data_IF_814762564264
#
_entry.id   IF_814762564264
#
_cell.length_a   1.000
_cell.length_b   1.000
_cell.length_c   1.000
_cell.angle_alpha   90.00
_cell.angle_beta   90.00
_cell.angle_gamma   90.00
#
_symmetry.space_group_name_H-M   'P 1'
#
loop_
_entity.id
_entity.type
_entity.pdbx_description
1 polymer ?
#
# COMPACT_ATOMS: atom_id res chain seq x y z
N UNK A 1 -10.34 30.66 -14.10
CA UNK A 1 -9.01 30.34 -13.52
C UNK A 1 -9.60 29.40 -12.30
N UNK A 2 -9.16 28.51 -12.44
CA UNK A 2 -9.45 27.48 -10.72
C UNK A 2 -8.35 26.38 -11.07
N UNK A 3 -8.39 26.01 -9.92
CA UNK A 3 -6.76 25.11 -9.27
C UNK A 3 -7.29 23.56 -9.69
N UNK A 4 -6.74 23.12 -9.95
CA UNK A 4 -6.72 21.64 -10.69
C UNK A 4 -5.81 21.14 -9.91
N UNK A 5 -6.10 19.67 -9.49
CA UNK A 5 -5.26 18.92 -8.50
C UNK A 5 -5.57 17.75 -9.39
N UNK A 6 -4.31 16.97 -10.44
CA UNK A 6 -4.11 16.18 -11.12
C UNK A 6 -3.25 14.78 -9.86
N UNK A 7 -4.36 13.95 -9.64
CA UNK A 7 -3.36 13.16 -8.40
C UNK A 7 -3.19 11.56 -8.92
N UNK A 8 -2.29 11.53 -9.72
CA UNK A 8 -2.22 9.94 -10.30
C UNK A 8 -1.76 8.96 -9.39
N UNK A 9 -2.31 8.20 -9.57
CA UNK A 9 -2.00 6.70 -9.25
C UNK A 9 -0.62 6.36 -9.04
N UNK A 10 0.47 5.60 -8.13
CA UNK A 10 1.84 5.68 -7.87
C UNK A 10 1.88 3.75 -8.39
N UNK A 11 2.87 4.20 -9.42
CA UNK A 11 3.42 2.87 -9.80
C UNK A 11 3.97 1.99 -8.78
N UNK A 12 4.13 0.79 -8.54
CA UNK A 12 4.80 0.54 -7.61
C UNK A 12 6.16 -0.30 -8.21
N UNK A 13 7.21 0.32 -7.29
CA UNK A 13 8.31 0.11 -8.20
C UNK A 13 8.95 -1.47 -8.25
N UNK A 14 8.18 -2.31 -8.20
CA UNK A 14 8.41 -3.82 -7.65
C UNK A 14 9.10 -4.49 -9.38
N UNK A 15 9.05 -3.92 -10.29
CA UNK A 15 8.89 -4.61 -11.62
C UNK A 15 8.77 -3.07 -13.13
N UNK A 16 8.88 -3.60 -14.43
CA UNK A 16 8.65 -2.48 -15.07
C UNK A 16 7.10 -2.29 -15.42
N UNK A 17 7.16 -1.09 -16.13
CA UNK A 17 5.41 -1.15 -16.29
C UNK A 17 5.32 -1.79 -17.96
N UNK A 18 3.87 -1.72 -18.33
CA UNK A 18 3.28 -2.29 -19.35
C UNK A 18 2.22 -1.49 -19.86
N UNK A 19 1.92 -1.90 -21.28
CA UNK A 19 0.64 -0.86 -21.82
C UNK A 19 -0.54 -0.61 -21.19
N UNK A 20 -0.62 -2.09 -20.14
CA UNK A 20 -2.25 -1.80 -19.20
C UNK A 20 -2.04 -0.13 -18.29
N UNK A 21 -0.59 0.03 -17.70
CA UNK A 21 -0.28 1.66 -17.50
C UNK A 21 -0.58 3.13 -17.57
N UNK A 22 -0.17 2.37 -19.19
CA UNK A 22 0.04 3.65 -19.94
C UNK A 22 -1.56 4.03 -20.17
N UNK A 23 -2.08 3.09 -20.17
CA UNK A 23 -3.50 3.28 -20.49
C UNK A 23 -4.38 3.65 -20.04
N UNK A 24 -4.17 3.09 -18.22
CA UNK A 24 -4.83 3.32 -17.10
C UNK A 24 -4.76 4.62 -16.49
N UNK A 25 -3.18 4.99 -16.06
CA UNK A 25 -3.23 6.50 -15.77
C UNK A 25 -2.49 6.74 -15.91
N UNK A 26 -0.83 6.76 -17.18
CA UNK A 26 -0.11 7.34 -17.81
C UNK A 26 -0.71 8.57 -18.66
N UNK A 27 -1.44 8.00 -19.97
CA UNK A 27 -1.70 8.49 -20.89
C UNK A 27 -2.94 9.76 -20.28
N UNK A 28 -4.01 9.02 -20.03
CA UNK A 28 -5.15 9.63 -19.62
C UNK A 28 -4.92 10.94 -18.45
N UNK A 29 -4.71 10.96 -17.53
CA UNK A 29 -4.10 11.89 -16.63
C UNK A 29 -3.48 12.97 -16.67
N UNK A 30 -2.37 12.77 -18.01
CA UNK A 30 -1.39 13.21 -19.40
C UNK A 30 -2.42 14.64 -19.76
N UNK A 31 -2.98 13.51 -20.95
CA UNK A 31 -4.55 14.32 -21.53
C UNK A 31 -5.56 15.45 -21.00
N UNK A 32 -5.76 14.93 -19.74
CA UNK A 32 -6.64 15.85 -18.86
C UNK A 32 -5.70 16.56 -18.47
N UNK A 33 -4.75 16.53 -17.49
CA UNK A 33 -3.35 18.28 -16.93
C UNK A 33 -3.60 19.09 -18.20
N UNK A 34 -3.07 18.24 -20.15
CA UNK A 34 -3.03 19.55 -20.54
C UNK A 34 -4.05 20.44 -20.96
N UNK A 35 -5.03 19.15 -21.43
CA UNK A 35 -6.27 20.32 -21.76
C UNK A 35 -6.80 21.45 -20.49
N UNK A 36 -6.77 20.91 -18.98
CA UNK A 36 -7.14 22.31 -18.64
C UNK A 36 -6.21 23.43 -18.33
N UNK A 37 -4.89 23.04 -18.26
CA UNK A 37 -3.97 23.79 -18.46
C UNK A 37 -4.44 25.23 -20.07
N UNK A 38 -4.17 24.31 -20.94
CA UNK A 38 -4.63 24.98 -21.96
C UNK A 38 -6.35 25.86 -22.05
N UNK A 39 -7.28 25.17 -21.06
CA UNK A 39 -8.36 25.82 -20.76
C UNK A 39 -8.00 26.96 -19.86
N UNK A 40 -6.57 27.36 -19.25
CA UNK A 40 -6.54 28.51 -18.52
C UNK A 40 -6.96 28.31 -16.77
N UNK A 41 -6.64 27.02 -16.52
CA UNK A 41 -6.39 26.80 -15.15
C UNK A 41 -5.09 26.43 -14.64
N UNK A 42 -5.02 26.33 -13.47
CA UNK A 42 -3.66 26.45 -12.07
C UNK A 42 -3.85 25.09 -12.08
N UNK A 43 -3.16 24.10 -12.82
CA UNK A 43 -2.87 22.64 -12.69
C UNK A 43 -1.63 22.11 -11.85
N UNK A 44 -1.34 21.31 -10.84
CA UNK A 44 -0.83 20.48 -10.40
C UNK A 44 -1.11 19.09 -10.48
N UNK A 45 -0.28 18.82 -11.58
CA UNK A 45 0.25 17.05 -12.01
C UNK A 45 1.28 16.05 -11.04
N UNK A 46 0.82 15.45 -9.94
CA UNK A 46 1.74 15.00 -9.28
C UNK A 46 1.57 13.26 -9.11
N UNK A 47 2.47 12.57 -8.87
CA UNK A 47 2.61 11.40 -8.93
C UNK A 47 3.84 10.53 -8.37
N UNK A 48 4.25 9.39 -7.79
CA UNK A 48 5.45 8.89 -7.89
C UNK A 48 5.52 7.19 -7.98
N UNK A 49 6.87 6.93 -7.15
CA UNK A 49 6.59 5.53 -7.65
C UNK A 49 6.52 5.03 -5.97
N UNK A 50 5.69 4.24 -5.88
CA UNK A 50 5.27 3.71 -4.48
C UNK A 50 6.58 2.08 -4.06
N UNK A 51 7.32 2.38 -3.08
CA UNK A 51 8.38 1.95 -2.93
C UNK A 51 8.65 1.11 -1.77
N UNK A 52 7.44 0.93 -0.81
CA UNK A 52 7.26 -0.06 0.15
C UNK A 52 6.90 -1.08 0.67
N UNK A 53 6.85 -2.18 1.43
CA UNK A 53 6.20 -2.73 0.92
C UNK A 53 6.20 -4.50 0.74
N UNK A 54 5.75 -5.48 1.27
CA UNK A 54 5.98 -6.91 0.98
C UNK A 54 6.29 -7.30 -0.36
N UNK A 55 5.75 -6.79 -1.78
CA UNK A 55 5.92 -6.97 -2.79
C UNK A 55 7.67 -6.68 -3.39
N UNK A 56 8.14 -5.69 -2.85
CA UNK A 56 9.66 -5.13 -2.69
C UNK A 56 10.19 -5.68 -2.20
N UNK A 57 9.79 -6.04 -1.67
CA UNK A 57 11.11 -7.37 -0.24
C UNK A 57 11.54 -8.14 -1.01
N UNK A 58 10.36 -9.08 -1.74
CA UNK A 58 10.47 -10.41 -2.25
C UNK A 58 10.81 -10.16 -3.97
N UNK A 59 10.53 -9.17 -4.64
CA UNK A 59 11.33 -9.16 -5.82
C UNK A 59 13.08 -8.63 -5.68
N UNK A 60 13.08 -8.19 -4.67
CA UNK A 60 14.51 -7.36 -4.23
C UNK A 60 15.62 -8.59 -3.95
N UNK A 61 15.03 -9.61 -2.81
CA UNK A 61 15.41 -10.96 -2.39
C UNK A 61 15.61 -12.04 -3.59
N UNK A 62 14.60 -11.62 -4.83
CA UNK A 62 14.69 -12.88 -6.20
C UNK A 62 15.42 -12.23 -7.13
N UNK A 63 15.86 -10.77 -7.15
CA UNK A 63 17.07 -9.98 -7.83
C UNK A 63 18.42 -10.14 -7.02
N UNK A 64 18.71 -11.20 -5.63
CA UNK A 64 19.63 -10.94 -4.98
C UNK A 64 20.46 -9.13 -4.83
N UNK A 65 19.18 -8.38 -4.38
CA UNK A 65 19.53 -7.06 -4.19
C UNK A 65 18.36 -6.45 -2.94
N UNK A 66 19.32 -5.35 -2.51
CA UNK A 66 18.49 -4.90 -1.32
C UNK A 66 17.25 -4.32 -1.79
N UNK A 67 16.51 -4.09 -0.94
CA UNK A 67 15.03 -3.25 -1.32
C UNK A 67 15.03 -1.85 -2.11
N UNK A 68 16.24 -1.03 -1.46
CA UNK A 68 16.26 0.27 -1.92
C UNK A 68 17.25 0.28 -3.56
N UNK A 69 18.15 -0.94 -3.39
CA UNK A 69 18.71 -0.66 -4.77
C UNK A 69 17.69 -1.53 -5.76
N UNK A 70 16.90 -2.20 -5.35
CA UNK A 70 15.75 -2.37 -6.45
C UNK A 70 14.55 -1.27 -6.70
N UNK A 71 14.08 -0.66 -5.63
CA UNK A 71 13.52 0.71 -6.11
C UNK A 71 14.07 1.94 -6.32
N UNK A 72 15.37 1.68 -5.98
CA UNK A 72 16.19 2.95 -7.02
C UNK A 72 16.32 2.53 -8.75
N UNK A 73 16.75 1.67 -8.91
CA UNK A 73 16.58 1.55 -10.55
C UNK A 73 15.24 0.73 -11.24
N UNK A 74 14.52 0.43 -10.76
CA UNK A 74 13.10 0.28 -11.07
C UNK A 74 12.22 2.21 -11.17
N UNK A 75 12.35 3.00 -9.86
CA UNK A 75 11.59 3.97 -9.90
C UNK A 75 12.77 4.69 -10.96
N UNK A 76 14.36 4.64 -11.69
CA UNK A 76 14.57 5.20 -12.87
C UNK A 76 14.26 4.41 -14.11
N UNK A 77 13.85 3.47 -14.46
CA UNK A 77 12.86 2.71 -15.71
C UNK A 77 11.67 3.80 -15.46
N UNK A 78 11.02 3.40 -14.32
CA UNK A 78 9.41 4.09 -14.64
C UNK A 78 9.61 5.41 -15.11
N UNK A 79 10.56 6.20 -14.57
CA UNK A 79 10.59 7.94 -14.47
C UNK A 79 10.82 7.70 -16.07
N UNK A 80 12.32 6.99 -16.83
CA UNK A 80 12.80 6.93 -18.38
C UNK A 80 11.48 6.58 -19.22
N UNK A 81 10.76 5.62 -18.60
CA UNK A 81 9.68 5.52 -19.80
C UNK A 81 8.29 6.46 -19.40
N UNK A 82 8.58 6.35 -18.47
CA UNK A 82 6.91 8.03 -18.12
C UNK A 82 7.61 9.54 -19.17
N UNK A 83 9.00 9.74 -19.18
CA UNK A 83 9.76 10.71 -19.87
C UNK A 83 9.54 10.52 -21.42
N UNK A 84 9.53 9.29 -22.14
CA UNK A 84 9.92 8.89 -23.12
C UNK A 84 8.68 8.88 -23.67
N UNK A 85 7.66 9.14 -23.60
CA UNK A 85 6.50 8.97 -23.22
C UNK A 85 5.71 10.41 -23.21
N UNK A 86 6.49 10.87 -23.00
CA UNK A 86 6.11 12.80 -22.93
C UNK A 86 5.29 13.50 -21.79
N UNK A 87 5.02 12.25 -20.62
CA UNK A 87 4.20 12.70 -19.69
C UNK A 87 4.57 13.98 -19.14
N UNK A 88 4.02 14.95 -18.83
CA UNK A 88 4.18 16.24 -18.26
C UNK A 88 3.64 16.45 -16.67
N UNK A 89 4.07 15.66 -15.95
CA UNK A 89 4.17 16.00 -14.25
C UNK A 89 4.55 16.93 -13.63
N UNK A 90 4.36 17.90 -12.94
CA UNK A 90 4.89 19.12 -12.64
C UNK A 90 5.72 18.10 -11.22
N UNK A 91 5.54 17.90 -10.51
CA UNK A 91 6.43 16.46 -9.63
C UNK A 91 6.13 15.05 -9.89
N UNK A 92 7.21 14.31 -9.83
CA UNK A 92 7.12 13.14 -9.89
C UNK A 92 8.23 12.62 -8.98
N UNK A 93 7.77 12.18 -7.34
CA UNK A 93 8.40 11.47 -6.29
C UNK A 93 8.54 10.03 -6.33
N UNK A 94 8.78 10.13 -5.00
CA UNK A 94 9.42 8.72 -3.93
C UNK A 94 8.33 8.20 -3.31
N UNK A 95 8.26 7.18 -2.52
CA UNK A 95 7.78 7.10 -0.97
C UNK A 95 8.52 7.06 -0.40
N UNK A 96 9.99 6.81 -0.62
CA UNK A 96 11.36 6.27 0.53
C UNK A 96 12.05 7.80 0.64
N UNK A 97 11.22 9.43 0.27
CA UNK A 97 11.98 10.58 0.52
C UNK A 97 11.58 10.60 2.04
N UNK A 98 12.47 11.62 2.30
CA UNK A 98 12.32 12.33 3.71
C UNK A 98 10.98 13.46 4.15
N UNK A 99 10.57 13.98 2.48
CA UNK A 99 9.61 14.48 3.15
C UNK A 99 8.35 13.49 3.20
N UNK A 100 8.05 12.25 2.67
CA UNK A 100 6.93 11.12 2.49
C UNK A 100 6.59 10.35 3.80
N UNK A 101 8.02 10.53 4.28
CA UNK A 101 8.22 9.38 5.40
C UNK A 101 7.50 10.67 6.70
N UNK A 102 7.88 11.95 6.72
CA UNK A 102 7.26 12.83 7.70
C UNK A 102 6.29 13.28 7.53
N UNK A 103 5.33 13.78 6.17
CA UNK A 103 4.32 13.78 6.33
C UNK A 103 3.21 12.72 6.76
N UNK A 104 3.87 11.45 6.36
CA UNK A 104 2.91 10.18 6.80
C UNK A 104 3.04 9.99 8.59
N UNK A 105 3.95 10.29 9.33
CA UNK A 105 4.35 10.37 10.27
C UNK A 105 3.42 11.65 10.97
N UNK A 106 3.25 12.54 10.63
CA UNK A 106 2.40 13.75 10.84
C UNK A 106 1.18 13.24 11.01
N UNK A 107 0.07 12.61 9.75
CA UNK A 107 -0.77 12.56 9.34
C UNK A 107 -1.28 11.08 10.57
N UNK A 108 -0.45 9.92 10.76
CA UNK A 108 -0.10 9.04 11.86
C UNK A 108 -0.64 9.58 13.11
N UNK A 109 -0.06 10.34 13.66
CA UNK A 109 0.02 11.11 14.65
C UNK A 109 -1.39 11.90 15.17
N UNK A 110 -1.74 12.41 13.95
CA UNK A 110 -3.33 13.10 13.93
C UNK A 110 -4.19 12.48 13.90
N UNK A 111 -4.01 11.19 13.63
CA UNK A 111 -5.21 10.17 13.33
C UNK A 111 -5.59 9.44 14.90
N UNK A 112 -4.10 9.00 15.37
CA UNK A 112 -4.10 8.01 16.88
C UNK A 112 -4.45 9.64 17.91
N UNK A 113 -3.52 10.54 17.66
CA UNK A 113 -4.39 11.76 18.80
C UNK A 113 -5.55 11.85 18.96
N UNK A 114 -6.68 12.32 17.61
CA UNK A 114 -8.00 11.85 17.11
C UNK A 114 -8.82 10.44 17.99
N UNK A 115 -7.76 9.83 18.48
CA UNK A 115 -8.53 8.49 18.82
C UNK A 115 -9.37 7.58 17.46
N UNK A 116 -9.02 7.43 16.41
CA UNK A 116 -9.08 6.69 15.47
C UNK A 116 -8.39 5.11 15.30
N UNK A 117 -7.34 4.79 16.28
CA UNK A 117 -6.72 3.64 16.23
C UNK A 117 -6.92 3.04 17.41
N UNK A 118 -6.74 1.81 16.84
CA UNK A 118 -7.22 0.79 17.93
C UNK A 118 -6.15 -0.47 18.28
N UNK A 119 -5.29 -0.58 19.16
CA UNK A 119 -4.15 -1.60 19.33
C UNK A 119 -5.34 -2.95 18.87
N UNK A 120 -4.72 -3.96 18.34
CA UNK A 120 -5.27 -5.29 18.53
C UNK A 120 -3.76 -5.94 18.51
N UNK A 121 -4.53 -7.79 19.48
CA UNK A 121 -3.01 -8.20 19.70
C UNK A 121 -3.94 -9.59 18.47
N UNK A 122 -3.11 -9.91 17.25
CA UNK A 122 -2.91 -10.84 16.39
C UNK A 122 -2.28 -11.47 16.35
N UNK A 123 -2.46 -12.73 15.98
CA UNK A 123 -1.47 -14.18 15.59
C UNK A 123 -0.85 -13.74 14.30
N UNK A 124 0.48 -14.24 14.24
CA UNK A 124 1.36 -14.34 12.64
C UNK A 124 2.24 -15.32 12.81
N UNK A 125 2.67 -15.82 11.65
CA UNK A 125 3.39 -16.45 11.43
C UNK A 125 5.21 -15.66 11.23
N UNK A 126 6.31 -16.02 11.41
CA UNK A 126 7.23 -15.20 11.28
C UNK A 126 8.35 -16.36 11.22
N UNK A 127 9.35 -16.11 9.82
CA UNK A 127 10.53 -16.67 9.62
C UNK A 127 11.16 -16.80 10.99
N UNK A 128 11.71 -17.50 11.90
CA UNK A 128 12.93 -17.52 12.80
C UNK A 128 14.14 -17.38 12.76
N UNK A 129 14.64 -17.48 11.26
CA UNK A 129 15.98 -16.50 10.99
C UNK A 129 15.86 -15.43 10.55
N UNK A 130 14.65 -14.85 10.18
CA UNK A 130 14.68 -13.55 9.61
C UNK A 130 13.72 -12.25 10.52
N UNK A 131 13.14 -13.09 11.06
CA UNK A 131 12.35 -12.39 11.87
C UNK A 131 11.12 -11.73 11.03
N UNK A 132 11.15 -12.01 9.95
CA UNK A 132 10.20 -11.65 9.01
C UNK A 132 8.61 -12.25 9.27
N UNK A 133 7.37 -11.43 9.02
CA UNK A 133 6.23 -12.46 8.70
C UNK A 133 6.10 -12.59 7.29
N UNK A 134 5.34 -14.15 7.25
CA UNK A 134 5.07 -15.07 6.20
C UNK A 134 3.55 -14.76 5.99
N UNK A 135 3.36 -14.56 4.82
CA UNK A 135 2.51 -14.36 4.67
C UNK A 135 1.66 -15.78 4.44
N UNK A 136 0.20 -16.10 4.78
CA UNK A 136 -0.09 -17.56 4.49
C UNK A 136 0.28 -18.77 3.36
N UNK A 137 0.36 -17.86 2.36
CA UNK A 137 0.45 -18.17 1.14
C UNK A 137 2.12 -18.83 0.99
N UNK A 138 2.58 -18.65 1.35
CA UNK A 138 4.45 -18.81 1.39
C UNK A 138 4.11 -19.89 3.08
N UNK A 139 3.48 -20.55 3.81
CA UNK A 139 3.50 -21.46 4.59
C UNK A 139 2.58 -22.65 4.02
N UNK A 140 3.13 -23.81 3.40
CA UNK A 140 3.08 -25.03 3.19
C UNK A 140 3.29 -26.03 4.43
N UNK A 141 2.41 -27.27 4.40
CA UNK A 141 2.27 -28.21 5.78
C UNK A 141 1.30 -29.57 5.17
N UNK A 142 1.02 -30.05 5.98
CA UNK A 142 0.49 -31.68 5.69
C UNK A 142 -1.09 -30.36 6.72
N UNK A 143 -2.07 -31.21 5.02
CA UNK A 143 -3.29 -30.51 5.79
C UNK A 143 -3.91 -31.31 6.87
N UNK A 144 -4.06 -30.79 7.71
CA UNK A 144 -4.92 -31.25 9.06
C UNK A 144 -6.30 -32.10 8.97
N UNK A 145 -6.74 -31.76 7.67
CA UNK A 145 -8.09 -32.61 7.30
C UNK A 145 -8.44 -33.71 6.52
N UNK A 146 -7.40 -33.51 5.45
CA UNK A 146 -7.34 -34.89 3.78
C UNK A 146 -5.90 -35.16 4.05
N UNK A 147 -4.74 -34.81 5.14
CA UNK A 147 -3.45 -35.35 4.87
C UNK A 147 -2.47 -35.21 3.45
N UNK A 148 -3.30 -34.56 3.23
CA UNK A 148 -2.07 -33.77 1.75
C UNK A 148 -1.27 -33.07 2.73
N UNK A 149 0.23 -33.66 2.12
CA UNK A 149 1.73 -32.70 2.38
C UNK A 149 1.90 -31.39 1.85
N UNK A 150 1.51 -30.80 0.49
CA UNK A 150 1.32 -29.59 0.26
C UNK A 150 0.39 -28.42 0.39
N UNK A 151 -0.44 -28.67 1.34
CA UNK A 151 -1.52 -27.51 1.71
C UNK A 151 -0.83 -26.29 2.16
N UNK A 152 -1.59 -25.27 1.45
CA UNK A 152 -0.84 -23.76 1.82
C UNK A 152 -1.95 -23.29 2.90
N UNK A 153 -1.15 -22.69 3.79
CA UNK A 153 -1.82 -21.97 4.82
C UNK A 153 -2.99 -21.53 5.13
N UNK A 154 -3.20 -20.50 3.64
CA UNK A 154 -4.69 -20.30 3.31
C UNK A 154 -5.86 -21.42 2.74
N UNK A 155 -4.59 -22.52 2.28
CA UNK A 155 -6.05 -23.09 1.57
C UNK A 155 -5.95 -24.63 1.16
N UNK A 156 -6.28 -25.77 1.23
CA UNK A 156 -5.87 -27.43 0.84
C UNK A 156 -5.89 -27.03 -0.76
N UNK A 157 -4.97 -27.38 -1.73
CA UNK A 157 -5.61 -27.47 -3.11
C UNK A 157 -6.16 -29.21 -3.76
N UNK A 158 -5.75 -30.05 -2.41
CA UNK A 158 -6.44 -31.06 -2.80
C UNK A 158 -7.45 -31.30 -2.01
N UNK A 159 -8.18 -30.86 -1.08
CA UNK A 159 -9.71 -30.95 -0.47
C UNK A 159 -10.83 -30.18 -0.93
N UNK A 160 -9.93 -28.84 -1.30
CA UNK A 160 -10.63 -27.53 -0.89
C UNK A 160 -10.75 -26.43 -0.06
N UNK A 161 -10.96 -27.03 0.87
CA UNK A 161 -11.17 -26.08 2.25
C UNK A 161 -9.65 -24.92 2.46
N UNK A 162 -10.63 -23.80 3.23
CA UNK A 162 -9.64 -23.19 3.58
C UNK A 162 -9.39 -23.38 4.99
N UNK A 163 -7.56 -22.97 5.14
CA UNK A 163 -7.34 -23.53 6.22
C UNK A 163 -6.65 -22.33 6.98
N UNK A 164 -6.09 -22.36 8.30
CA UNK A 164 -5.20 -21.33 9.09
C UNK A 164 -3.70 -22.08 9.22
N UNK A 165 -2.92 -21.86 8.29
CA UNK A 165 -1.65 -21.92 8.75
C UNK A 165 -0.73 -21.98 10.44
N UNK A 166 -1.37 -21.82 11.02
CA UNK A 166 -1.15 -21.96 12.51
C UNK A 166 -1.93 -24.04 12.57
N UNK A 167 -2.85 -24.04 11.70
CA UNK A 167 -3.84 -25.44 11.93
C UNK A 167 -2.74 -26.57 10.72
N UNK A 168 -1.74 -26.06 10.22
CA UNK A 168 -0.97 -27.35 9.43
C UNK A 168 -0.40 -28.08 10.12
N UNK A 169 -0.38 -29.20 10.01
CA UNK A 169 0.79 -30.34 10.50
C UNK A 169 1.67 -30.03 9.81
N UNK A 170 3.15 -29.87 10.56
CA UNK A 170 4.56 -29.78 9.96
C UNK A 170 4.57 -28.30 9.37
N UNK A 171 4.68 -27.42 9.23
CA UNK A 171 4.20 -26.26 8.93
C UNK A 171 5.84 -25.45 8.77
N UNK A 172 6.10 -25.43 7.19
CA UNK A 172 7.50 -25.38 6.48
C UNK A 172 7.35 -23.54 5.59
N UNK A 173 8.34 -22.87 5.51
CA UNK A 173 8.33 -21.95 4.52
C UNK A 173 8.74 -21.91 3.19
N UNK A 174 7.94 -21.33 2.29
CA UNK A 174 8.32 -22.14 1.19
C UNK A 174 9.48 -20.91 0.58
N UNK A 175 10.11 -20.14 1.35
CA UNK A 175 11.13 -18.93 0.85
C UNK A 175 12.58 -19.71 1.39
N UNK A 176 12.67 -20.71 2.63
CA UNK A 176 13.58 -21.20 3.36
C UNK A 176 13.66 -22.51 3.53
N UNK A 177 13.05 -23.00 3.71
CA UNK A 177 12.20 -24.07 4.45
C UNK A 177 11.98 -24.33 6.09
N UNK A 178 11.88 -23.56 6.41
CA UNK A 178 12.14 -23.26 8.05
C UNK A 178 10.95 -23.77 8.30
N UNK A 179 10.99 -24.14 9.50
CA UNK A 179 9.52 -24.08 10.82
C UNK A 179 8.99 -22.78 10.84
N UNK A 180 7.97 -22.37 10.28
CA UNK A 180 7.32 -21.10 10.94
C UNK A 180 7.34 -20.50 12.31
N UNK A 181 7.54 -19.57 12.94
CA UNK A 181 7.56 -19.09 14.95
C UNK A 181 5.81 -18.90 14.47
N UNK A 182 4.67 -19.54 15.24
CA UNK A 182 3.62 -18.52 15.69
C UNK A 182 3.41 -17.70 16.83
N UNK A 183 3.68 -16.65 16.62
CA UNK A 183 3.92 -15.15 17.84
C UNK A 183 2.46 -14.17 17.78
N UNK A 184 2.15 -13.84 19.35
CA UNK A 184 1.62 -12.81 18.99
C UNK A 184 2.17 -11.56 18.66
N UNK A 185 1.39 -10.33 18.03
CA UNK A 185 2.02 -9.30 17.63
C UNK A 185 1.10 -8.12 17.77
N UNK A 186 1.43 -7.11 17.90
CA UNK A 186 0.55 -5.66 17.78
C UNK A 186 0.61 -5.44 16.97
N UNK A 187 -0.82 -4.28 16.67
CA UNK A 187 -1.24 -3.79 15.54
C UNK A 187 -2.22 -2.39 15.04
N UNK A 188 -1.76 -1.37 15.16
CA UNK A 188 -2.94 -0.69 14.96
C UNK A 188 -3.69 -0.68 13.85
N UNK A 189 -4.97 -0.61 14.41
CA UNK A 189 -6.25 -0.78 13.13
C UNK A 189 -6.63 0.69 13.25
N UNK A 190 -7.06 1.38 12.14
CA UNK A 190 -7.65 2.51 11.76
C UNK A 190 -9.86 2.17 12.01
N UNK A 191 -10.07 2.56 12.95
CA UNK A 191 -11.24 2.98 12.50
C UNK A 191 -12.14 3.29 11.63
N UNK A 192 -12.02 2.57 10.56
CA UNK A 192 -13.35 3.05 9.63
C UNK A 192 -14.70 3.15 9.67
N UNK A 193 -15.19 2.07 10.36
CA UNK A 193 -16.73 1.96 11.11
C UNK A 193 -17.14 3.56 11.35
N UNK A 194 -16.11 3.82 12.41
CA UNK A 194 -16.43 5.43 13.05
C UNK A 194 -16.18 6.31 12.15
N UNK A 195 -16.35 6.08 10.56
CA UNK A 195 -16.33 6.93 9.55
C UNK A 195 -17.33 7.07 8.17
N UNK A 196 -17.73 5.62 8.78
CA UNK A 196 -18.92 5.13 7.93
C UNK A 196 -19.80 6.27 7.46
N UNK A 197 -20.72 6.92 8.56
CA UNK A 197 -21.92 7.73 8.42
C UNK A 197 -21.08 8.83 7.44
N UNK A 198 -19.82 10.13 8.02
CA UNK A 198 -19.45 10.85 7.33
C UNK A 198 -18.74 10.48 5.85
N UNK A 199 -18.73 9.72 6.01
CA UNK A 199 -17.95 9.31 4.07
C UNK A 199 -19.19 8.58 3.13
N UNK A 200 -20.33 8.58 3.69
CA UNK A 200 -21.70 7.95 3.11
C UNK A 200 -22.70 9.14 2.88
N UNK A 201 -22.45 10.28 3.98
CA UNK A 201 -22.86 11.40 3.38
C UNK A 201 -22.19 12.43 2.42
N UNK A 202 -20.51 12.12 2.37
CA UNK A 202 -20.19 12.76 1.58
C UNK A 202 -20.34 12.00 0.16
N UNK A 203 -20.53 11.08 -0.04
CA UNK A 203 -20.65 10.24 -1.16
C UNK A 203 -22.31 10.71 -2.12
N UNK A 204 -22.88 10.78 -1.01
CA UNK A 204 -24.28 11.26 -1.69
C UNK A 204 -24.15 12.34 -2.07
N UNK A 205 -23.22 13.52 -1.26
CA UNK A 205 -23.00 14.92 -2.08
C UNK A 205 -22.50 14.33 -3.83
N UNK A 206 -21.23 13.77 -3.39
CA UNK A 206 -20.89 13.46 -4.53
C UNK A 206 -21.61 12.78 -6.01
N UNK A 207 -22.47 11.82 -5.57
CA UNK A 207 -23.86 11.37 -6.20
C UNK A 207 -24.66 12.54 -6.73
N UNK A 208 -24.60 13.18 -5.76
CA UNK A 208 -26.03 14.35 -6.43
C UNK A 208 -25.47 15.34 -7.43
N UNK A 209 -23.75 15.48 -7.74
CA UNK A 209 -23.27 16.21 -8.67
C UNK A 209 -23.49 15.81 -10.02
N UNK A 210 -23.80 14.39 -10.40
CA UNK A 210 -23.72 13.70 -11.49
C UNK A 210 -22.55 13.90 -12.18
N UNK A 211 -21.14 13.71 -11.49
CA UNK A 211 -20.02 14.32 -12.08
C UNK A 211 -18.91 13.13 -11.74
N UNK A 212 -19.72 11.67 -10.84
CA UNK A 212 -18.75 10.65 -10.55
C UNK A 212 -19.41 9.40 -11.61
N UNK A 213 -18.81 8.50 -11.72
CA UNK A 213 -19.35 7.28 -12.86
C UNK A 213 -20.22 6.37 -11.46
N UNK A 214 -21.27 6.37 -12.15
CA UNK A 214 -22.46 5.32 -10.97
C UNK A 214 -21.93 4.34 -10.24
N UNK A 215 -20.97 3.77 -10.98
CA UNK A 215 -20.50 2.28 -10.94
C UNK A 215 -19.66 2.38 -9.63
N UNK A 216 -18.59 3.62 -9.72
CA UNK A 216 -17.72 4.22 -8.36
C UNK A 216 -18.58 4.77 -7.13
N UNK A 217 -19.61 5.04 -7.24
CA UNK A 217 -20.48 5.33 -6.63
C UNK A 217 -20.90 4.38 -5.48
N UNK A 218 -21.38 3.74 -6.43
CA UNK A 218 -22.30 2.31 -5.93
C UNK A 218 -21.27 1.03 -5.05
N UNK A 219 -20.00 0.89 -5.84
CA UNK A 219 -19.10 0.16 -5.16
C UNK A 219 -18.64 0.66 -3.97
N UNK A 220 -18.37 2.06 -3.74
CA UNK A 220 -18.16 2.72 -2.41
C UNK A 220 -18.61 3.03 -0.93
N UNK A 221 -19.98 2.83 -1.79
CA UNK A 221 -21.27 2.73 -0.92
C UNK A 221 -21.13 1.57 -0.70
N UNK A 222 -21.07 0.42 -1.20
CA UNK A 222 -21.27 -0.90 -0.50
C UNK A 222 -20.25 -1.41 0.30
N UNK A 223 -19.03 -0.98 0.03
CA UNK A 223 -18.09 -1.14 1.05
C UNK A 223 -18.20 -0.88 2.25
N UNK A 224 -18.90 0.66 2.44
CA UNK A 224 -19.24 1.11 3.45
C UNK A 224 -20.46 0.22 4.46
N UNK A 225 -21.30 -0.49 3.86
CA UNK A 225 -22.38 -1.12 4.53
C UNK A 225 -21.44 -2.38 5.60
N UNK A 226 -20.89 -2.74 4.91
CA UNK A 226 -19.87 -4.07 5.57
C UNK A 226 -18.28 -3.94 6.10
N UNK A 227 -17.86 -2.20 6.02
CA UNK A 227 -17.02 -1.43 6.50
C UNK A 227 -16.10 -1.91 8.08
N UNK A 228 -15.25 -2.67 8.41
CA UNK A 228 -14.34 -2.87 9.43
C UNK A 228 -13.42 -2.22 9.26
N UNK A 229 -12.56 -2.38 10.90
CA UNK A 229 -11.49 -1.67 11.14
C UNK A 229 -10.12 -2.53 10.34
N UNK A 230 -9.00 -1.51 9.86
CA UNK A 230 -8.34 -2.17 9.01
C UNK A 230 -6.86 -1.99 9.59
N UNK A 231 -5.95 -2.70 9.63
CA UNK A 231 -4.37 -2.70 10.01
C UNK A 231 -3.83 -2.16 9.19
N UNK A 232 -3.43 -0.94 9.58
CA UNK A 232 -2.36 0.04 8.95
C UNK A 232 -0.78 -0.31 9.64
N UNK A 233 -0.64 -1.43 9.93
CA UNK A 233 1.20 -1.58 10.35
C UNK A 233 1.11 -3.04 10.18
N UNK A 234 2.51 -3.08 9.58
CA UNK A 234 2.67 -4.74 9.28
C UNK A 234 4.36 -4.77 10.00
N UNK A 235 4.46 -5.94 10.31
CA UNK A 235 6.00 -7.37 10.47
C UNK A 235 6.53 -6.69 9.23
N UNK A 236 7.33 -5.99 9.18
CA UNK A 236 8.33 -5.69 7.65
C UNK A 236 9.38 -5.16 8.10
N UNK A 237 10.01 -5.26 7.75
CA UNK A 237 12.28 -4.43 8.15
C UNK A 237 11.99 -3.59 7.20
N UNK A 238 10.81 -3.17 5.99
CA UNK A 238 10.86 -2.42 4.67
C UNK A 238 9.86 -1.47 4.41
N UNK A 239 9.87 0.00 5.35
CA UNK A 239 8.66 0.94 5.05
C UNK A 239 8.82 1.74 5.92
N UNK A 240 8.07 2.84 6.09
CA UNK A 240 7.84 3.98 7.08
C UNK A 240 7.76 3.44 8.81
N UNK A 241 8.82 3.95 9.72
CA UNK A 241 8.78 3.83 11.17
C UNK A 241 7.18 4.58 11.30
N UNK A 242 6.52 4.07 12.80
CA UNK A 242 5.90 4.40 13.46
C UNK A 242 6.16 5.53 14.76
N UNK A 243 5.64 6.29 14.13
CA UNK A 243 6.31 7.73 15.45
C UNK A 243 6.00 7.44 16.82
N UNK A 244 5.50 6.63 17.45
CA UNK A 244 5.66 6.44 18.82
C UNK A 244 6.46 5.55 19.54
N UNK A 245 6.48 5.78 20.93
CA UNK A 245 7.60 5.57 21.82
C UNK A 245 7.21 3.95 21.84
N UNK A 246 8.63 3.41 22.04
CA UNK A 246 8.09 1.38 21.95
C UNK A 246 7.68 1.30 20.71
N UNK A 247 7.42 1.65 19.68
CA UNK A 247 7.11 1.08 18.36
C UNK A 247 8.24 1.57 17.38
N UNK A 248 8.62 2.49 17.82
CA UNK A 248 9.64 3.73 16.98
C UNK A 248 10.95 2.74 16.66
N UNK A 249 11.69 2.14 17.67
CA UNK A 249 12.83 1.45 18.48
C UNK A 249 12.79 0.24 17.76
N UNK A 250 10.96 -0.62 17.34
CA UNK A 250 11.17 -1.66 16.33
C UNK A 250 11.58 -1.76 15.63
N UNK A 251 12.38 -2.87 15.18
CA UNK A 251 13.19 -2.40 13.45
C UNK A 251 11.85 -3.21 12.63
N UNK A 252 11.37 -4.00 13.08
CA UNK A 252 10.71 -5.17 12.33
C UNK A 252 8.91 -4.25 12.28
N UNK A 253 8.83 -3.48 12.67
CA UNK A 253 7.11 -2.42 12.62
C UNK A 253 7.14 -1.59 11.93
N UNK A 254 6.30 -1.67 10.93
CA UNK A 254 6.26 -0.35 9.95
C UNK A 254 4.48 -0.19 9.92
N UNK A 255 4.52 1.02 9.04
CA UNK A 255 3.21 1.33 8.75
C UNK A 255 2.88 0.52 7.22
N UNK A 256 1.88 0.17 7.51
CA UNK A 256 1.21 -0.63 6.39
C UNK A 256 1.48 0.39 4.92
N UNK A 257 1.63 -0.42 3.72
CA UNK A 257 1.71 0.57 2.49
C UNK A 257 0.57 1.04 1.81
N UNK A 258 -0.37 0.55 2.21
CA UNK A 258 -1.77 1.12 1.95
C UNK A 258 -2.20 2.20 2.63
N UNK A 259 -1.31 2.37 3.80
CA UNK A 259 -1.59 3.60 4.50
C UNK A 259 -0.53 4.78 4.09
N UNK A 260 0.04 4.30 4.17
CA UNK A 260 1.23 5.66 3.18
C UNK A 260 0.98 6.00 2.00
N UNK A 261 0.62 5.07 0.92
CA UNK A 261 0.82 5.43 -0.29
C UNK A 261 -0.42 6.24 -0.69
N UNK A 262 -1.42 6.28 -0.18
CA UNK A 262 -2.65 7.64 -0.59
C UNK A 262 -2.21 9.05 0.01
N UNK A 263 -1.76 8.73 1.14
CA UNK A 263 -0.52 9.67 1.43
C UNK A 263 0.46 10.72 0.35
N UNK A 264 1.06 9.61 -0.48
CA UNK A 264 1.95 10.14 -1.66
C UNK A 264 1.47 11.28 -1.83
N UNK A 265 0.16 11.47 -2.79
CA UNK A 265 -0.39 13.05 -3.64
C UNK A 265 -0.01 13.88 -2.51
N UNK A 266 -0.55 13.87 -1.42
CA UNK A 266 -0.41 15.01 -0.29
C UNK A 266 1.19 15.35 -0.12
N UNK A 267 2.00 14.22 -0.03
CA UNK A 267 3.21 14.50 0.42
C UNK A 267 3.96 14.79 -1.15
N UNK A 268 3.44 14.50 -2.12
CA UNK A 268 4.24 15.18 -3.47
C UNK A 268 3.86 16.54 -3.38
N UNK A 269 2.55 16.59 -3.38
CA UNK A 269 2.23 18.62 -3.43
C UNK A 269 2.59 19.17 -2.14
N UNK A 270 2.95 18.71 -0.82
CA UNK A 270 4.14 19.54 -0.13
C UNK A 270 5.15 19.83 -0.44
N UNK A 271 6.16 18.80 -1.17
CA UNK A 271 7.28 18.40 -2.10
C UNK A 271 7.32 19.41 -3.06
N UNK A 272 6.66 19.49 -3.86
CA UNK A 272 6.25 20.53 -5.01
C UNK A 272 6.08 22.07 -4.65
N UNK A 273 5.44 22.31 -3.26
CA UNK A 273 5.61 23.63 -2.92
C UNK A 273 6.32 24.10 -2.32
N UNK A 274 7.09 23.34 -1.83
CA UNK A 274 8.28 24.10 -1.00
C UNK A 274 9.35 23.78 -2.42
N UNK A 275 10.05 23.35 -2.68
CA UNK A 275 10.73 23.11 -4.23
C UNK A 275 10.86 24.11 -5.21
N UNK A 276 9.82 24.24 -5.82
CA UNK A 276 9.36 25.00 -7.27
C UNK A 276 8.30 26.09 -6.60
N UNK A 277 7.71 26.47 -5.82
CA UNK A 277 6.55 26.98 -5.29
C UNK A 277 6.70 28.50 -4.48
#
# INVERSE_FOLDING_TARGET
MTHVLSAVAWPYANGPRHIGHVAGFGVPSDVFSRYQRMAGNDVLMVSGSDEHGTPILIAADEAGMTPQELADKNHRLIVEDLVGLGVSYDLYTRTTTRNHHAVVQELFLGVYENGYLVEQTTYGAISPSTGRTLPDRYIEGTCPICGYDGARGDQCDNCGNQLDPQDLKNPRSKINGETPEFVETQHFFLDLPALAEALTAWLDEREATGLWRPNVIRFSKNILEEIRPRSITRDIDWGITIPLDGWRENPTKKLYVWFDAVVGYLSASVEWARRLG
#
